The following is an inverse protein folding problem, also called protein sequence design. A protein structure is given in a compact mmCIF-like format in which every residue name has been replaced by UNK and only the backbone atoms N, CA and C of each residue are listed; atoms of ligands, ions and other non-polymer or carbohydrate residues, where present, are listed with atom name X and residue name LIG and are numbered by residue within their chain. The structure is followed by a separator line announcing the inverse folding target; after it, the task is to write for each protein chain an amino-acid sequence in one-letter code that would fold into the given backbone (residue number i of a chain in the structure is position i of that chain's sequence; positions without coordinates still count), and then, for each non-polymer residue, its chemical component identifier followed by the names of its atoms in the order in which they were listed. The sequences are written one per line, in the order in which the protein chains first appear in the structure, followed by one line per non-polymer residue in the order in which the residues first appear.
data_IF_098477346927
#
_entry.id   IF_098477346927
#
_cell.length_a   1.000
_cell.length_b   1.000
_cell.length_c   1.000
_cell.angle_alpha   90.00
_cell.angle_beta   90.00
_cell.angle_gamma   90.00
#
_symmetry.space_group_name_H-M   'P 1'
#
loop_
_entity.id
_entity.type
_entity.pdbx_description
1 polymer ?
#
# COMPACT_ATOMS: atom_id res chain seq x y z
N UNK A 1 33.03 -17.68 11.32
CA UNK A 1 32.40 -17.29 10.17
C UNK A 1 32.20 -16.02 10.12
N UNK A 2 32.97 -15.02 9.52
CA UNK A 2 32.64 -13.70 10.03
C UNK A 2 30.94 -13.02 9.58
N UNK A 3 30.50 -12.39 10.39
CA UNK A 3 29.37 -10.89 9.99
C UNK A 3 29.56 -10.27 9.02
N UNK A 4 30.51 -10.14 8.50
CA UNK A 4 31.16 -8.43 8.01
C UNK A 4 30.62 -9.05 6.11
N UNK A 5 30.22 -9.97 5.92
CA UNK A 5 30.07 -10.07 4.44
C UNK A 5 28.47 -10.27 3.86
N UNK A 6 28.06 -9.49 4.84
CA UNK A 6 26.27 -8.83 4.18
C UNK A 6 26.86 -8.15 3.65
N UNK A 7 26.74 -8.08 1.72
CA UNK A 7 26.87 -7.45 0.72
C UNK A 7 25.65 -6.53 1.51
N UNK A 8 25.84 -5.23 0.98
CA UNK A 8 25.46 -4.06 1.05
C UNK A 8 24.61 -4.14 -0.05
N UNK A 9 23.61 -4.70 -0.42
CA UNK A 9 22.32 -4.92 -0.50
C UNK A 9 21.85 -3.19 -0.87
N UNK A 10 22.08 -2.64 -2.01
CA UNK A 10 21.36 -1.03 -2.04
C UNK A 10 19.78 -0.95 -2.13
N UNK A 11 19.05 -1.92 -1.78
CA UNK A 11 17.77 -2.09 -1.72
C UNK A 11 17.38 -2.35 -0.32
N UNK A 12 16.44 -1.40 0.69
CA UNK A 12 16.16 -1.46 1.81
C UNK A 12 15.06 -2.35 2.16
N UNK A 13 14.51 -3.32 0.75
CA UNK A 13 13.57 -3.96 1.30
C UNK A 13 14.17 -5.37 1.18
N UNK A 14 15.76 -5.78 0.76
CA UNK A 14 16.56 -6.67 0.79
C UNK A 14 17.11 -7.13 2.54
N UNK A 15 17.04 -5.97 3.25
CA UNK A 15 17.37 -6.05 4.47
C UNK A 15 16.26 -6.19 5.54
N UNK A 16 15.63 -6.68 5.09
CA UNK A 16 14.04 -7.06 6.27
C UNK A 16 14.05 -6.21 7.03
N UNK A 17 12.66 -5.86 7.04
CA UNK A 17 12.66 -5.18 8.32
C UNK A 17 12.87 -5.85 9.53
N UNK A 18 13.94 -5.24 10.66
CA UNK A 18 13.77 -6.01 11.96
C UNK A 18 13.09 -4.95 12.72
N UNK A 19 12.17 -5.57 13.25
CA UNK A 19 11.02 -5.27 13.97
C UNK A 19 11.83 -5.60 15.78
N UNK A 20 10.98 -4.74 16.70
CA UNK A 20 11.56 -5.20 18.45
C UNK A 20 10.87 -6.44 18.52
N UNK A 21 10.11 -7.14 17.68
CA UNK A 21 9.40 -8.27 18.37
C UNK A 21 9.87 -9.66 17.50
N UNK A 22 11.59 -9.22 16.36
CA UNK A 22 11.78 -10.50 15.73
C UNK A 22 12.63 -9.87 14.49
N UNK A 23 14.12 -10.90 14.39
CA UNK A 23 14.36 -10.16 13.05
C UNK A 23 13.62 -10.87 12.03
N UNK A 24 13.86 -10.55 10.90
CA UNK A 24 13.36 -10.41 9.36
C UNK A 24 13.62 -12.33 9.47
N UNK A 25 12.84 -12.99 8.02
CA UNK A 25 13.05 -14.24 8.25
C UNK A 25 14.42 -14.87 7.61
N UNK A 26 15.13 -13.53 6.98
CA UNK A 26 16.28 -14.16 6.34
C UNK A 26 17.34 -14.26 7.69
N UNK A 27 17.26 -13.97 8.78
CA UNK A 27 17.93 -14.29 9.91
C UNK A 27 17.28 -15.33 11.36
N UNK A 28 16.20 -16.01 10.29
CA UNK A 28 15.80 -16.67 11.85
C UNK A 28 16.61 -17.88 11.32
N UNK A 29 16.15 -18.53 10.03
CA UNK A 29 16.87 -20.06 9.96
C UNK A 29 17.97 -20.14 8.90
N UNK A 30 19.01 -20.60 9.57
CA UNK A 30 20.71 -20.41 8.65
C UNK A 30 20.06 -19.99 7.31
N UNK A 31 20.44 -19.35 6.44
CA UNK A 31 19.98 -18.78 4.96
C UNK A 31 18.66 -19.74 4.32
N UNK A 32 17.87 -20.00 5.32
CA UNK A 32 17.02 -21.01 4.61
C UNK A 32 15.61 -20.68 4.61
N UNK A 33 15.22 -19.19 3.53
CA UNK A 33 13.98 -19.07 3.18
C UNK A 33 14.29 -18.15 2.16
N UNK A 34 15.45 -18.60 1.18
CA UNK A 34 14.99 -17.84 -0.48
C UNK A 34 14.31 -16.98 -0.36
N UNK A 35 13.32 -16.11 -0.41
CA UNK A 35 12.26 -15.54 -0.11
C UNK A 35 12.04 -14.47 -1.94
N UNK A 36 13.30 -14.66 -2.42
CA UNK A 36 13.54 -13.64 -3.76
C UNK A 36 12.08 -14.55 -4.85
N UNK A 37 11.43 -15.81 -4.85
CA UNK A 37 10.81 -15.65 -5.84
C UNK A 37 9.29 -15.13 -5.79
N UNK A 38 9.24 -14.75 -4.31
CA UNK A 38 8.40 -13.62 -4.05
C UNK A 38 7.91 -12.29 -4.51
N UNK A 39 9.43 -11.66 -4.36
CA UNK A 39 9.78 -10.57 -5.46
C UNK A 39 10.24 -10.79 -6.77
N UNK A 40 9.28 -11.63 -7.50
CA UNK A 40 9.64 -11.86 -8.99
C UNK A 40 8.49 -11.19 -9.70
N UNK A 41 7.63 -10.53 -9.41
CA UNK A 41 6.79 -9.91 -9.48
C UNK A 41 6.84 -8.07 -8.96
N UNK A 42 7.62 -7.98 -8.47
CA UNK A 42 7.55 -6.54 -7.92
C UNK A 42 7.41 -5.61 -9.06
N UNK A 43 8.18 -5.67 -10.22
CA UNK A 43 8.34 -4.80 -11.49
C UNK A 43 6.64 -4.38 -11.94
N UNK A 44 5.19 -5.97 -11.63
CA UNK A 44 4.39 -5.69 -11.61
C UNK A 44 3.77 -4.94 -10.43
N UNK A 45 4.37 -4.82 -9.21
CA UNK A 45 3.66 -3.97 -8.38
C UNK A 45 3.83 -2.25 -8.46
N UNK A 46 5.13 -1.76 -9.29
CA UNK A 46 5.02 -0.78 -9.85
C UNK A 46 5.13 -0.46 -11.70
N UNK A 47 3.92 -0.46 -12.27
CA UNK A 47 3.50 -0.54 -13.22
C UNK A 47 4.30 1.05 -13.96
N UNK A 48 4.34 1.78 -13.11
CA UNK A 48 5.28 3.27 -14.22
C UNK A 48 6.62 3.15 -13.49
N UNK A 49 7.15 2.20 -14.94
CA UNK A 49 8.69 2.69 -14.82
C UNK A 49 9.08 4.12 -15.17
N UNK A 50 10.28 3.99 -14.85
CA UNK A 50 10.75 5.70 -14.86
C UNK A 50 9.79 7.08 -14.81
N UNK A 51 8.77 6.45 -14.30
CA UNK A 51 8.36 7.83 -13.00
C UNK A 51 8.49 8.06 -12.05
N UNK A 52 9.37 9.28 -12.28
CA UNK A 52 9.75 10.24 -11.01
C UNK A 52 8.50 10.37 -10.04
N UNK A 53 8.20 9.84 -9.32
CA UNK A 53 7.36 10.46 -8.01
C UNK A 53 7.39 11.49 -7.19
N UNK A 54 9.25 11.54 -6.62
CA UNK A 54 8.86 12.97 -5.98
C UNK A 54 8.70 14.63 -6.88
N UNK A 55 9.41 13.96 -8.16
CA UNK A 55 9.47 15.37 -8.69
C UNK A 55 7.61 15.35 -9.19
N UNK A 56 6.68 14.48 -9.20
CA UNK A 56 5.50 14.76 -9.49
C UNK A 56 4.84 15.42 -8.22
N UNK A 57 5.14 14.66 -6.99
CA UNK A 57 4.42 14.97 -6.02
C UNK A 57 4.48 16.29 -5.60
N UNK A 58 5.79 17.35 -5.76
CA UNK A 58 6.19 18.57 -6.15
C UNK A 58 5.63 19.11 -6.42
N UNK A 59 5.36 19.00 -8.02
CA UNK A 59 4.15 19.73 -8.75
C UNK A 59 2.68 19.75 -8.04
N UNK A 60 1.93 19.16 -7.35
CA UNK A 60 0.88 18.21 -6.90
C UNK A 60 -0.34 19.73 -5.74
N UNK A 61 -0.42 20.35 -6.36
CA UNK A 61 -1.77 20.84 -5.52
C UNK A 61 -2.44 20.35 -4.28
N UNK A 62 -1.91 20.32 -3.29
CA UNK A 62 -2.46 19.47 -2.24
C UNK A 62 -3.29 20.18 -1.37
N UNK A 63 -3.92 21.43 -1.36
CA UNK A 63 -4.69 22.27 -1.32
C UNK A 63 -6.38 21.54 -1.56
N UNK A 64 -5.78 21.91 -2.88
CA UNK A 64 -7.22 21.20 -3.37
C UNK A 64 -7.39 19.86 -3.96
N UNK A 65 -6.47 19.05 -3.89
CA UNK A 65 -6.52 17.52 -3.47
C UNK A 65 -7.08 17.43 -2.39
N UNK A 66 -7.06 18.50 -1.00
CA UNK A 66 -7.57 18.08 0.29
C UNK A 66 -8.77 17.98 0.01
N UNK A 67 -9.50 19.68 -0.77
CA UNK A 67 -10.44 19.66 -0.76
C UNK A 67 -11.37 19.06 -1.66
N UNK A 68 -11.00 18.11 -2.65
CA UNK A 68 -11.66 17.43 -3.73
C UNK A 68 -12.01 16.31 -3.08
N UNK A 69 -11.16 15.88 -1.56
CA UNK A 69 -11.24 14.45 -0.88
C UNK A 69 -11.92 14.87 0.54
N UNK A 70 -12.48 16.20 0.68
CA UNK A 70 -13.25 16.76 1.68
C UNK A 70 -14.33 16.80 0.94
N UNK A 71 -14.88 17.04 0.12
CA UNK A 71 -16.42 17.32 -0.96
C UNK A 71 -16.24 16.13 -1.04
N UNK A 72 -16.02 14.49 -1.87
CA UNK A 72 -16.16 13.03 -1.64
C UNK A 72 -16.88 13.11 -0.37
N UNK A 73 -16.83 12.86 0.85
CA UNK A 73 -16.49 12.59 1.84
C UNK A 73 -17.88 12.44 2.15
N UNK A 74 -18.54 13.21 1.65
CA UNK A 74 -20.41 13.90 1.84
C UNK A 74 -21.12 13.91 0.56
N UNK A 75 -20.35 13.23 -0.51
CA UNK A 75 -21.18 13.06 -2.06
C UNK A 75 -21.74 11.64 -2.00
N UNK A 76 -22.83 11.63 -1.24
CA UNK A 76 -23.44 10.35 -1.16
C UNK A 76 -23.96 9.69 -2.86
N UNK A 77 -23.19 8.56 -2.96
CA UNK A 77 -23.35 8.59 -4.57
C UNK A 77 -24.80 7.29 -4.83
N UNK A 78 -25.72 7.26 -5.35
CA UNK A 78 -26.91 6.30 -5.51
C UNK A 78 -26.32 4.68 -5.52
N UNK A 79 -25.18 4.50 -6.11
CA UNK A 79 -24.77 3.23 -6.23
C UNK A 79 -23.91 2.80 -5.56
N UNK A 80 -23.63 3.50 -3.86
CA UNK A 80 -23.19 3.13 -2.84
C UNK A 80 -23.38 3.94 -2.03
N UNK A 81 -24.72 4.59 -1.41
CA UNK A 81 -24.77 5.69 -0.32
C UNK A 81 -23.72 5.57 1.06
N UNK A 82 -23.61 6.60 1.53
CA UNK A 82 -23.26 6.71 2.55
C UNK A 82 -23.85 6.66 3.40
N UNK A 83 -22.63 5.69 4.56
CA UNK A 83 -23.61 5.63 5.92
C UNK A 83 -23.96 6.69 6.39
N UNK A 84 -24.79 7.59 7.34
CA UNK A 84 -25.09 9.05 7.68
C UNK A 84 -24.78 9.40 7.32
N UNK A 85 -24.79 9.91 5.75
CA UNK A 85 -24.52 10.76 4.60
C UNK A 85 -22.61 11.04 5.01
N UNK A 86 -21.89 9.86 5.48
CA UNK A 86 -20.39 10.10 5.33
C UNK A 86 -19.96 9.22 5.03
N UNK A 87 -18.86 9.22 3.82
CA UNK A 87 -17.47 8.14 3.57
C UNK A 87 -16.43 7.72 4.53
N UNK A 88 -16.41 8.73 5.79
CA UNK A 88 -15.67 8.69 6.77
C UNK A 88 -14.99 7.42 7.20
N UNK A 89 -16.00 6.76 7.67
CA UNK A 89 -15.53 5.29 8.21
C UNK A 89 -15.29 4.44 6.95
N UNK A 90 -16.06 4.17 5.99
CA UNK A 90 -15.08 3.27 4.79
C UNK A 90 -14.19 3.36 4.16
N UNK A 91 -13.49 4.80 4.19
CA UNK A 91 -12.35 5.41 4.11
C UNK A 91 -10.85 5.00 5.06
N UNK A 92 -11.35 5.03 6.46
CA UNK A 92 -10.59 5.14 7.65
C UNK A 92 -10.43 3.30 7.60
N UNK A 93 -11.67 2.82 7.60
CA UNK A 93 -11.58 1.03 7.20
C UNK A 93 -10.58 0.86 5.87
N UNK A 94 -10.85 1.41 5.00
CA UNK A 94 -9.70 1.20 3.82
C UNK A 94 -8.39 1.12 4.64
N UNK A 95 -7.81 2.41 5.09
CA UNK A 95 -6.85 2.73 4.94
C UNK A 95 -5.95 1.90 6.19
N UNK A 96 -6.74 1.68 7.15
CA UNK A 96 -6.61 0.24 8.20
C UNK A 96 -6.09 -1.09 7.83
N UNK A 97 -6.79 -1.45 7.17
CA UNK A 97 -6.54 -2.75 6.43
C UNK A 97 -5.44 -2.98 4.99
N UNK A 98 -5.45 -1.66 4.60
CA UNK A 98 -4.21 -1.49 3.54
C UNK A 98 -2.73 -1.79 4.43
N UNK A 99 -2.62 -0.62 5.80
CA UNK A 99 -1.57 -0.62 7.04
C UNK A 99 -1.54 -2.35 6.96
N UNK A 100 -3.08 -2.72 7.74
CA UNK A 100 -2.78 -4.03 8.47
C UNK A 100 -2.27 -5.05 7.31
N UNK A 101 -2.30 -5.13 6.29
CA UNK A 101 -1.68 -5.62 5.17
C UNK A 101 0.30 -6.24 5.40
N UNK A 102 0.61 -5.62 6.83
CA UNK A 102 1.87 -5.77 6.84
C UNK A 102 2.34 -6.52 7.38
N UNK A 103 3.47 -7.77 7.01
CA UNK A 103 4.04 -8.64 7.82
C UNK A 103 5.28 -7.95 8.51
N UNK A 104 5.30 -8.17 10.19
CA UNK A 104 6.06 -8.41 10.57
C UNK A 104 7.31 -8.79 10.35
N UNK A 105 6.65 -10.50 10.01
CA UNK A 105 8.65 -11.61 9.76
C UNK A 105 9.01 -11.51 8.25
N UNK A 106 8.73 -10.52 7.25
CA UNK A 106 9.32 -10.45 6.25
C UNK A 106 9.38 -8.52 5.85
N UNK A 107 8.58 -8.07 6.17
CA UNK A 107 8.46 -6.42 6.01
C UNK A 107 7.88 -6.11 4.59
N UNK A 108 6.77 -7.28 4.23
CA UNK A 108 6.25 -6.74 2.93
C UNK A 108 4.86 -6.37 3.58
N UNK A 109 4.07 -5.81 1.99
CA UNK A 109 2.94 -5.53 2.72
C UNK A 109 2.69 -3.99 3.04
N UNK A 110 1.36 -4.14 3.58
CA UNK A 110 1.34 -2.27 4.59
C UNK A 110 0.69 -1.22 3.17
N UNK A 111 0.70 -0.05 3.87
CA UNK A 111 -0.34 0.88 3.04
C UNK A 111 0.21 1.66 1.47
N UNK A 112 1.54 1.58 1.52
CA UNK A 112 1.97 1.87 0.28
C UNK A 112 1.93 0.53 -0.80
N UNK A 113 2.40 -0.45 -0.33
CA UNK A 113 1.91 -0.93 -1.61
C UNK A 113 0.51 -1.72 -2.47
N UNK A 114 -0.44 -1.61 -2.11
CA UNK A 114 -1.90 -1.99 -2.83
C UNK A 114 -2.13 -2.97 -2.63
N UNK A 115 -1.33 -3.87 -2.12
CA UNK A 115 -1.53 -5.29 -1.81
C UNK A 115 -2.95 -6.20 -1.24
N UNK A 116 -3.41 -5.09 -1.14
CA UNK A 116 -5.52 -5.32 -0.42
C UNK A 116 -6.35 -5.14 -2.15
N UNK A 117 -5.73 -4.87 -3.34
CA UNK A 117 -6.14 -5.09 -4.45
C UNK A 117 -6.30 -5.92 -4.75
N UNK A 118 -5.33 -7.27 -4.70
CA UNK A 118 -4.85 -8.49 -5.16
C UNK A 118 -5.58 -10.03 -4.45
N UNK A 119 -5.75 -10.54 -4.89
CA UNK A 119 -5.66 -11.96 -4.13
C UNK A 119 -4.39 -12.28 -3.55
N UNK A 120 -5.18 -12.91 -1.99
CA UNK A 120 -5.95 -13.22 -1.69
C UNK A 120 -6.80 -12.31 -0.76
N UNK A 121 -5.88 -11.45 -0.07
CA UNK A 121 -6.30 -10.00 0.73
C UNK A 121 -7.60 -9.60 -0.32
N UNK A 122 -8.15 -9.64 -1.46
CA UNK A 122 -9.29 -8.52 -1.65
C UNK A 122 -10.32 -9.39 -1.37
N UNK A 123 -10.77 -11.07 -1.09
CA UNK A 123 -11.14 -11.60 -0.23
C UNK A 123 -11.61 -11.88 0.48
N UNK A 124 -10.67 -11.35 1.87
CA UNK A 124 -10.72 -11.23 3.27
C UNK A 124 -11.88 -10.54 3.15
N UNK A 125 -12.35 -11.01 5.00
CA UNK A 125 -14.07 -10.73 5.27
C UNK A 125 -13.99 -9.18 5.31
N UNK A 126 -12.70 -8.81 6.14
CA UNK A 126 -12.14 -7.11 6.87
C UNK A 126 -12.36 -6.75 5.16
N UNK A 127 -11.98 -6.78 4.07
CA UNK A 127 -11.74 -6.48 2.68
C UNK A 127 -12.96 -6.10 2.25
N UNK A 128 -14.17 -6.79 2.64
CA UNK A 128 -15.40 -6.54 1.95
C UNK A 128 -16.24 -5.59 1.69
N UNK A 129 -16.24 -4.87 0.53
CA UNK A 129 -16.50 -3.70 -0.03
C UNK A 129 -15.67 -2.56 -0.34
N UNK A 130 -14.56 -2.98 0.14
CA UNK A 130 -13.47 -1.79 -0.35
C UNK A 130 -12.79 -1.30 -1.51
N UNK A 131 -13.53 -2.23 -2.39
CA UNK A 131 -13.89 -1.92 -3.66
C UNK A 131 -14.23 -1.20 -4.29
N UNK A 132 -15.52 -0.50 -3.70
CA UNK A 132 -16.63 0.32 -3.38
C UNK A 132 -15.65 2.05 -3.31
N UNK A 133 -14.88 2.04 -1.88
CA UNK A 133 -14.19 2.78 -1.47
C UNK A 133 -12.97 2.74 -2.40
N UNK A 134 -12.28 2.30 -3.33
CA UNK A 134 -11.50 2.60 -4.37
C UNK A 134 -12.09 3.24 -5.53
N UNK A 135 -13.58 3.15 -5.87
CA UNK A 135 -14.16 3.52 -7.06
C UNK A 135 -14.43 5.06 -6.41
N UNK A 136 -14.66 5.21 -5.61
CA UNK A 136 -15.49 6.46 -5.15
C UNK A 136 -14.14 7.48 -5.14
N UNK A 137 -12.88 6.88 -4.88
CA UNK A 137 -11.51 7.57 -4.98
C UNK A 137 -11.05 8.06 -6.38
N UNK A 138 -12.10 6.99 -7.43
CA UNK A 138 -11.33 7.17 -8.69
C UNK A 138 -11.43 8.05 -9.66
N UNK A 139 -12.66 8.95 -9.43
CA UNK A 139 -12.23 10.56 -10.05
C UNK A 139 -11.00 11.02 -9.63
N UNK A 140 -11.18 11.48 -8.31
CA UNK A 140 -9.37 12.09 -7.77
C UNK A 140 -8.83 11.55 -8.49
N UNK A 141 -8.36 9.79 -8.52
CA UNK A 141 -7.07 9.51 -8.99
C UNK A 141 -6.95 9.91 -10.35
N UNK A 142 -8.22 9.84 -11.46
CA UNK A 142 -7.89 10.29 -12.80
C UNK A 142 -7.60 12.44 -12.70
N UNK A 143 -8.18 12.77 -12.17
CA UNK A 143 -7.48 14.24 -11.75
C UNK A 143 -6.29 14.61 -11.44
N UNK A 144 -5.84 13.65 -10.79
CA UNK A 144 -4.45 14.10 -10.02
C UNK A 144 -3.23 13.37 -10.70
N UNK A 145 -4.18 12.33 -11.59
CA UNK A 145 -2.84 10.95 -11.91
C UNK A 145 -2.16 10.04 -11.24
N UNK A 146 -0.48 10.14 -11.30
CA UNK A 146 -0.16 9.43 -10.96
C UNK A 146 0.69 10.03 -9.76
N UNK A 147 0.49 11.34 -9.76
CA UNK A 147 0.83 11.96 -8.38
C UNK A 147 0.55 11.45 -7.14
N UNK A 148 -0.97 10.83 -7.12
CA UNK A 148 -1.54 10.11 -5.88
C UNK A 148 -2.17 9.38 -6.06
#
# INVERSE_FOLDING_TARGET
MDSKDRATGKCPVMQGAVTAAGGANTGWWPNALNLDILHQHDAKGNPLHGFDYRAAVKGLDVAALRADLTALMTDSQPWWPADWGHYGGLMIRMAWHAAGSYRAADGRGGGNTGNQRFAPLNSWPDNVSLDKARRLLWPIKKKYGNAV
#
